data_IF_984858316010
#
_entry.id   IF_984858316010
#
_cell.length_a   1.000
_cell.length_b   1.000
_cell.length_c   1.000
_cell.angle_alpha   90.00
_cell.angle_beta   90.00
_cell.angle_gamma   90.00
#
_symmetry.space_group_name_H-M   'P 1'
#
loop_
_entity.id
_entity.type
_entity.pdbx_description
1 polymer ?
#
# COMPACT_ATOMS: atom_id res chain seq x y z
N UNK A 1 -26.92 48.92 -63.36
CA UNK A 1 -26.30 48.14 -61.88
C UNK A 1 -27.78 47.81 -61.34
N UNK A 2 -27.70 46.30 -60.64
CA UNK A 2 -26.97 45.40 -60.92
C UNK A 2 -27.99 44.18 -60.55
N UNK A 3 -27.54 43.11 -61.38
CA UNK A 3 -28.39 41.77 -61.84
C UNK A 3 -27.99 40.87 -60.52
N UNK A 4 -29.14 40.77 -59.98
CA UNK A 4 -28.85 39.63 -58.79
C UNK A 4 -28.99 37.85 -60.16
N UNK A 5 -27.82 37.56 -59.78
CA UNK A 5 -27.48 36.25 -60.32
C UNK A 5 -28.04 35.54 -58.40
N UNK A 6 -29.06 34.94 -58.79
CA UNK A 6 -29.70 33.87 -58.80
C UNK A 6 -28.22 32.67 -58.70
N UNK A 7 -27.58 32.14 -57.95
CA UNK A 7 -26.69 31.01 -57.68
C UNK A 7 -27.50 30.13 -58.36
N UNK A 8 -27.26 29.28 -59.11
CA UNK A 8 -27.73 27.78 -59.63
C UNK A 8 -27.58 26.82 -59.37
N UNK A 9 -26.92 26.68 -58.29
CA UNK A 9 -26.93 25.59 -57.64
C UNK A 9 -27.97 25.06 -56.26
N UNK A 10 -28.82 25.82 -55.98
CA UNK A 10 -30.26 25.80 -55.06
C UNK A 10 -30.44 24.55 -54.74
N UNK A 11 -30.67 23.59 -55.82
CA UNK A 11 -31.69 22.51 -56.26
C UNK A 11 -30.56 21.44 -55.77
N UNK A 12 -29.31 21.48 -55.24
CA UNK A 12 -28.32 20.16 -54.68
C UNK A 12 -27.95 20.60 -53.65
N UNK A 13 -28.01 22.00 -53.19
CA UNK A 13 -27.65 22.10 -51.42
C UNK A 13 -28.34 20.70 -50.54
N UNK A 14 -27.42 20.29 -49.69
CA UNK A 14 -28.36 19.18 -48.87
C UNK A 14 -29.12 19.87 -47.74
N UNK A 15 -30.44 19.83 -47.68
CA UNK A 15 -31.69 20.34 -47.00
C UNK A 15 -30.81 21.27 -45.71
N UNK A 16 -30.06 20.48 -45.06
CA UNK A 16 -28.95 20.70 -43.86
C UNK A 16 -27.87 22.30 -43.89
N UNK A 17 -27.59 22.75 -45.30
CA UNK A 17 -26.84 24.00 -45.28
C UNK A 17 -27.65 25.20 -45.37
N UNK A 18 -29.18 24.85 -45.96
CA UNK A 18 -30.07 26.00 -45.44
C UNK A 18 -30.46 26.59 -44.19
N UNK A 19 -30.14 28.11 -44.55
CA UNK A 19 -30.65 29.20 -43.44
C UNK A 19 -32.03 28.86 -42.24
N UNK A 20 -31.80 28.64 -41.23
CA UNK A 20 -32.96 28.29 -40.06
C UNK A 20 -33.17 29.20 -40.03
N UNK A 21 -32.83 30.88 -40.10
CA UNK A 21 -33.51 31.89 -39.41
C UNK A 21 -33.10 32.73 -40.34
N UNK A 22 -34.23 33.20 -41.26
CA UNK A 22 -33.63 34.83 -42.31
C UNK A 22 -33.42 35.90 -41.44
N UNK A 23 -32.21 36.47 -42.62
CA UNK A 23 -30.93 37.48 -41.66
C UNK A 23 -30.52 36.98 -40.73
N UNK A 24 -30.26 35.55 -40.14
CA UNK A 24 -28.72 35.07 -39.53
C UNK A 24 -28.21 34.06 -40.49
N UNK A 25 -26.67 34.00 -39.90
CA UNK A 25 -26.04 32.53 -40.39
C UNK A 25 -26.03 31.84 -39.85
N UNK A 26 -27.24 31.29 -39.24
CA UNK A 26 -27.42 30.08 -38.41
C UNK A 26 -27.68 29.12 -39.29
N UNK A 27 -27.36 28.29 -39.87
CA UNK A 27 -27.66 26.64 -40.72
C UNK A 27 -28.51 25.96 -39.81
N UNK A 28 -28.74 25.14 -40.62
CA UNK A 28 -30.00 23.91 -40.13
C UNK A 28 -29.12 23.04 -39.15
N UNK A 29 -27.65 22.78 -40.00
CA UNK A 29 -26.94 21.70 -39.19
C UNK A 29 -26.44 22.38 -38.08
N UNK A 30 -26.48 23.46 -37.46
CA UNK A 30 -25.99 24.15 -36.20
C UNK A 30 -26.99 23.83 -35.24
N UNK A 31 -28.37 23.50 -35.24
CA UNK A 31 -29.26 23.75 -34.57
C UNK A 31 -29.26 21.87 -34.11
N UNK A 32 -29.12 20.93 -35.66
CA UNK A 32 -28.95 19.47 -34.83
C UNK A 32 -27.83 19.37 -34.34
N UNK A 33 -26.58 19.77 -34.46
CA UNK A 33 -25.55 19.89 -33.21
C UNK A 33 -26.00 20.16 -31.74
N UNK A 34 -26.31 21.10 -32.12
CA UNK A 34 -26.65 22.19 -30.39
C UNK A 34 -27.68 21.07 -30.07
N UNK A 35 -28.50 20.27 -30.48
CA UNK A 35 -29.73 19.56 -29.86
C UNK A 35 -28.88 18.08 -29.76
N UNK A 36 -28.33 17.49 -30.90
CA UNK A 36 -26.97 16.40 -29.99
C UNK A 36 -26.57 16.89 -29.10
N UNK A 37 -25.62 17.66 -29.02
CA UNK A 37 -24.09 18.47 -27.97
C UNK A 37 -25.44 18.50 -26.65
N UNK A 38 -26.56 18.73 -26.42
CA UNK A 38 -27.45 19.20 -25.57
C UNK A 38 -28.10 17.49 -24.56
N UNK A 39 -28.28 16.73 -25.90
CA UNK A 39 -28.57 15.25 -25.38
C UNK A 39 -27.59 14.66 -25.00
N UNK A 40 -26.37 14.48 -25.61
CA UNK A 40 -25.20 14.02 -24.85
C UNK A 40 -24.84 14.52 -23.68
N UNK A 41 -25.11 15.59 -23.37
CA UNK A 41 -24.73 16.41 -22.22
C UNK A 41 -25.33 15.72 -21.39
N UNK A 42 -27.22 15.53 -21.29
CA UNK A 42 -28.05 15.27 -21.09
C UNK A 42 -27.76 13.66 -20.46
N UNK A 43 -26.85 13.02 -21.79
CA UNK A 43 -26.67 11.65 -21.24
C UNK A 43 -25.35 11.23 -20.16
N UNK A 44 -24.68 12.27 -20.21
CA UNK A 44 -23.77 12.16 -19.27
C UNK A 44 -24.09 12.69 -18.02
N UNK A 45 -24.90 14.05 -17.90
CA UNK A 45 -25.54 14.16 -16.53
C UNK A 45 -25.90 12.79 -16.26
N UNK A 46 -26.98 12.22 -17.00
CA UNK A 46 -27.53 10.93 -16.35
C UNK A 46 -26.90 10.21 -15.97
N UNK A 47 -25.97 9.95 -16.72
CA UNK A 47 -24.98 8.85 -16.48
C UNK A 47 -23.75 9.41 -15.10
N UNK A 48 -23.62 10.37 -14.73
CA UNK A 48 -23.35 11.19 -13.88
C UNK A 48 -24.23 11.33 -12.08
N UNK A 49 -25.44 11.12 -12.52
CA UNK A 49 -26.29 11.75 -11.34
C UNK A 49 -26.89 10.51 -11.31
N UNK A 50 -27.16 8.99 -11.90
CA UNK A 50 -26.99 7.42 -12.03
C UNK A 50 -25.38 7.48 -12.00
N UNK A 51 -24.79 8.01 -10.96
CA UNK A 51 -23.78 6.95 -10.26
C UNK A 51 -24.68 5.78 -9.99
N UNK A 52 -24.36 4.55 -10.67
CA UNK A 52 -23.84 3.25 -10.54
C UNK A 52 -23.09 3.11 -9.57
N UNK A 53 -23.36 3.73 -8.26
CA UNK A 53 -23.04 2.95 -7.34
C UNK A 53 -22.90 1.45 -7.20
N UNK A 54 -21.85 0.72 -8.16
CA UNK A 54 -21.61 -0.81 -8.75
C UNK A 54 -22.47 -1.66 -6.74
N UNK A 55 -23.49 -1.87 -6.52
CA UNK A 55 -23.90 -2.36 -5.41
C UNK A 55 -23.11 -3.42 -5.38
N UNK A 56 -22.40 -3.38 -4.42
CA UNK A 56 -21.87 -4.24 -3.69
C UNK A 56 -22.18 -5.43 -3.47
N UNK A 57 -22.38 -6.06 -4.06
CA UNK A 57 -22.83 -7.31 -4.09
C UNK A 57 -23.03 -7.73 -2.32
N UNK A 58 -24.30 -8.51 -2.21
CA UNK A 58 -24.72 -8.89 -0.66
C UNK A 58 -23.31 -9.41 -0.21
N UNK A 59 -23.12 -10.57 -0.75
CA UNK A 59 -21.63 -11.41 -1.13
C UNK A 59 -20.35 -10.43 -0.83
N UNK A 60 -20.30 -9.71 -1.13
CA UNK A 60 -18.78 -8.63 -1.17
C UNK A 60 -19.24 -7.62 0.75
N UNK A 61 -20.03 -7.34 0.40
CA UNK A 61 -20.32 -6.64 1.53
C UNK A 61 -20.24 -7.28 3.08
N UNK A 62 -20.20 -8.51 2.37
CA UNK A 62 -20.42 -9.75 3.66
C UNK A 62 -18.98 -10.37 3.92
N UNK A 63 -18.51 -10.46 2.88
CA UNK A 63 -17.08 -10.62 2.51
C UNK A 63 -16.22 -9.67 3.47
N UNK A 64 -16.35 -8.61 2.94
CA UNK A 64 -15.53 -7.32 3.69
C UNK A 64 -15.76 -7.20 5.06
N UNK A 65 -17.07 -6.92 5.66
CA UNK A 65 -17.52 -7.53 7.31
C UNK A 65 -17.08 -8.49 7.91
N UNK A 66 -17.17 -9.53 7.54
CA UNK A 66 -15.97 -11.09 8.01
C UNK A 66 -14.46 -10.61 7.90
N UNK A 67 -13.84 -9.67 7.10
CA UNK A 67 -12.75 -9.61 6.43
C UNK A 67 -12.09 -8.79 7.81
N UNK A 68 -13.30 -7.19 7.89
CA UNK A 68 -12.86 -6.47 9.41
C UNK A 68 -13.41 -7.13 10.80
N UNK A 69 -14.03 -8.36 10.19
CA UNK A 69 -14.52 -8.74 11.95
C UNK A 69 -13.57 -9.26 12.06
N UNK A 70 -12.49 -10.07 11.68
CA UNK A 70 -11.31 -11.18 11.59
C UNK A 70 -10.60 -10.59 11.79
N UNK A 71 -9.99 -9.39 11.33
CA UNK A 71 -8.83 -8.66 11.77
C UNK A 71 -9.39 -7.94 12.92
N UNK A 72 -10.06 -7.20 13.66
CA UNK A 72 -10.36 -7.00 14.74
C UNK A 72 -10.40 -7.78 15.60
N UNK A 73 -11.09 -9.08 15.32
CA UNK A 73 -10.42 -10.22 16.43
C UNK A 73 -9.05 -10.51 16.51
N UNK A 74 -8.16 -10.56 15.30
CA UNK A 74 -7.06 -10.61 15.47
C UNK A 74 -6.01 -9.83 16.25
N UNK A 75 -6.92 -8.54 16.35
CA UNK A 75 -5.91 -7.30 16.53
C UNK A 75 -6.33 -7.30 18.29
N UNK A 76 -7.55 -7.86 18.56
CA UNK A 76 -7.59 -7.95 20.10
C UNK A 76 -6.95 -9.17 20.67
N UNK A 77 -6.88 -10.48 20.05
CA UNK A 77 -5.86 -11.42 20.38
C UNK A 77 -4.13 -10.74 20.28
N UNK A 78 -3.61 -10.21 19.31
CA UNK A 78 -2.33 -9.38 19.31
C UNK A 78 -2.35 -8.48 20.89
N UNK A 79 -3.56 -7.68 21.29
CA UNK A 79 -3.58 -6.74 22.58
C UNK A 79 -3.33 -7.51 23.37
N UNK A 80 -4.05 -8.88 23.34
CA UNK A 80 -3.86 -9.95 24.45
C UNK A 80 -2.57 -10.34 24.81
N UNK A 81 -1.69 -10.76 23.65
CA UNK A 81 -0.47 -11.64 23.57
C UNK A 81 0.10 -9.96 24.50
N UNK A 82 0.17 -9.24 23.87
CA UNK A 82 1.00 -7.72 24.37
C UNK A 82 1.03 -7.18 25.47
N UNK A 83 -0.30 -7.68 26.45
CA UNK A 83 -0.57 -7.96 27.75
C UNK A 83 0.35 -9.08 28.31
N UNK A 84 0.17 -10.19 28.17
CA UNK A 84 0.88 -11.44 28.66
C UNK A 84 1.85 -11.07 28.79
N UNK A 85 2.90 -10.44 27.60
CA UNK A 85 4.38 -10.06 27.60
C UNK A 85 4.51 -9.06 28.78
N UNK A 86 3.63 -7.96 29.41
CA UNK A 86 3.66 -7.30 30.18
C UNK A 86 3.68 -7.84 31.50
N UNK A 87 2.94 -9.24 31.40
CA UNK A 87 3.12 -10.36 32.61
C UNK A 87 4.55 -10.77 32.76
N UNK A 88 5.20 -10.59 31.60
CA UNK A 88 6.65 -11.49 31.51
C UNK A 88 7.19 -10.68 33.32
N UNK A 89 7.13 -9.63 33.04
CA UNK A 89 7.73 -9.31 34.03
C UNK A 89 8.01 -9.77 35.39
N UNK A 90 6.81 -10.23 35.83
CA UNK A 90 6.36 -11.56 36.90
C UNK A 90 6.88 -12.66 36.55
N UNK A 91 7.31 -13.00 34.99
CA UNK A 91 8.29 -14.31 34.60
C UNK A 91 9.46 -13.68 35.02
N UNK A 92 9.84 -13.37 35.15
CA UNK A 92 11.57 -12.38 35.51
C UNK A 92 11.45 -13.07 36.93
N UNK A 93 9.93 -12.52 38.07
CA UNK A 93 10.37 -13.14 39.42
C UNK A 93 9.89 -14.65 39.34
N UNK A 94 9.37 -15.30 38.67
CA UNK A 94 9.14 -16.98 38.97
C UNK A 94 10.39 -17.26 38.27
N UNK A 95 11.06 -16.74 37.28
CA UNK A 95 12.66 -17.49 36.86
C UNK A 95 13.68 -17.11 38.17
N UNK A 96 13.77 -16.19 38.90
CA UNK A 96 14.50 -16.12 40.09
C UNK A 96 13.71 -17.37 40.94
N UNK A 97 12.65 -17.42 41.52
CA UNK A 97 11.92 -18.49 42.44
C UNK A 97 12.38 -19.56 42.28
N UNK A 98 12.41 -19.93 40.50
CA UNK A 98 12.89 -21.31 40.26
C UNK A 98 14.44 -21.50 39.86
N UNK A 99 14.84 -20.66 40.27
CA UNK A 99 16.74 -20.96 40.43
C UNK A 99 16.61 -20.80 41.72
N UNK A 100 15.93 -20.05 42.59
CA UNK A 100 16.34 -20.21 44.39
C UNK A 100 15.91 -21.83 44.86
N UNK A 101 14.82 -21.99 43.80
CA UNK A 101 14.07 -23.34 44.71
C UNK A 101 15.12 -24.40 44.20
N UNK A 102 15.91 -23.99 42.87
CA UNK A 102 16.73 -25.36 42.01
C UNK A 102 18.18 -25.58 43.15
N UNK A 103 18.40 -24.00 43.24
CA UNK A 103 19.69 -23.76 44.58
C UNK A 103 19.37 -24.90 46.01
N UNK A 104 17.88 -24.48 46.54
CA UNK A 104 17.63 -25.12 47.50
C UNK A 104 17.60 -26.65 47.54
N UNK A 105 17.04 -27.04 46.40
CA UNK A 105 17.06 -28.79 45.73
C UNK A 105 18.32 -29.06 45.78
N UNK A 106 19.58 -28.39 45.47
CA UNK A 106 21.11 -28.78 45.23
C UNK A 106 21.56 -29.33 46.68
N UNK A 107 21.02 -28.28 47.62
CA UNK A 107 21.32 -28.34 49.45
C UNK A 107 20.68 -29.95 49.67
N UNK A 108 19.70 -30.59 49.40
CA UNK A 108 19.08 -31.27 49.84
C UNK A 108 19.65 -32.76 49.36
N UNK A 109 20.15 -33.14 48.29
CA UNK A 109 20.03 -34.04 47.41
C UNK A 109 21.70 -34.75 48.63
N UNK A 110 21.56 -34.38 49.82
CA UNK A 110 22.87 -35.59 51.03
C UNK A 110 21.95 -36.15 51.48
N UNK A 111 21.14 -36.54 51.84
CA UNK A 111 20.34 -37.34 53.18
C UNK A 111 19.15 -38.49 52.60
N UNK A 112 19.89 -39.44 53.00
CA UNK A 112 18.99 -40.90 52.39
C UNK A 112 17.65 -41.17 52.96
N UNK A 113 16.63 -41.77 51.97
CA UNK A 113 16.01 -43.23 52.30
C UNK A 113 15.10 -43.51 53.36
N UNK A 114 13.94 -43.47 53.29
CA UNK A 114 13.41 -45.26 53.98
C UNK A 114 11.83 -45.04 53.55
N UNK A 115 11.38 -46.46 53.00
CA UNK A 115 10.30 -46.33 52.41
C UNK A 115 9.10 -47.16 53.46
N UNK A 116 8.23 -46.36 54.55
CA UNK A 116 7.22 -47.18 55.10
C UNK A 116 6.16 -45.80 55.16
N UNK A 117 5.46 -45.65 54.05
CA UNK A 117 3.78 -45.27 54.94
C UNK A 117 2.58 -45.64 53.86
N UNK A 118 1.94 -46.48 54.37
CA UNK A 118 0.75 -47.20 53.39
C UNK A 118 -0.11 -45.97 53.67
N UNK A 119 -1.11 -46.00 52.50
CA UNK A 119 -2.67 -45.87 52.81
C UNK A 119 -3.71 -44.55 52.24
N UNK A 120 -4.40 -45.10 51.67
CA UNK A 120 -5.91 -44.69 51.40
C UNK A 120 -6.86 -43.12 51.14
N UNK A 121 -7.53 -43.16 50.02
CA UNK A 121 -8.57 -42.75 50.19
C UNK A 121 -8.58 -41.69 48.65
N UNK A 122 -9.58 -41.67 47.56
CA UNK A 122 -10.58 -40.89 47.34
C UNK A 122 -11.03 -39.14 47.26
N UNK A 123 -11.33 -38.84 46.73
CA UNK A 123 -11.96 -37.37 46.28
C UNK A 123 -11.62 -36.46 45.26
N UNK A 124 -12.67 -36.85 43.68
CA UNK A 124 -13.38 -35.46 43.39
C UNK A 124 -11.74 -34.36 41.93
N UNK A 125 -12.67 -34.01 41.15
CA UNK A 125 -12.86 -34.03 39.58
C UNK A 125 -12.25 -32.26 39.58
N UNK A 126 -11.13 -32.06 38.76
CA UNK A 126 -11.16 -30.76 38.33
C UNK A 126 -10.51 -31.08 36.61
N UNK A 127 -11.16 -30.33 35.56
CA UNK A 127 -10.76 -30.69 34.50
C UNK A 127 -8.77 -30.07 33.88
N UNK A 128 -8.40 -30.71 32.97
CA UNK A 128 -6.52 -30.45 33.07
C UNK A 128 -6.68 -29.57 32.33
N UNK A 129 -5.84 -28.20 32.89
CA UNK A 129 -4.86 -27.17 32.17
C UNK A 129 -4.56 -28.23 31.22
N UNK A 130 -4.30 -27.44 29.88
CA UNK A 130 -3.43 -27.64 28.91
C UNK A 130 -1.75 -27.56 29.45
N UNK A 131 -1.18 -28.44 29.27
CA UNK A 131 0.82 -27.60 29.05
C UNK A 131 1.36 -26.87 28.84
N UNK A 132 2.09 -26.18 29.36
CA UNK A 132 2.99 -25.13 28.47
C UNK A 132 3.50 -25.14 27.34
N UNK A 133 3.97 -26.23 26.98
CA UNK A 133 4.83 -26.29 26.03
C UNK A 133 3.86 -26.80 24.53
N UNK A 134 2.56 -26.95 24.36
CA UNK A 134 1.76 -26.87 23.29
C UNK A 134 2.13 -25.35 23.07
N UNK A 135 1.76 -24.45 24.08
CA UNK A 135 1.59 -22.75 23.35
C UNK A 135 2.59 -22.60 22.82
N UNK A 136 3.54 -22.59 23.00
CA UNK A 136 5.05 -22.34 22.32
C UNK A 136 5.08 -22.84 21.07
N UNK A 137 5.10 -24.41 21.23
CA UNK A 137 4.62 -25.29 19.59
C UNK A 137 3.71 -24.36 18.48
N UNK A 138 2.61 -24.03 19.20
CA UNK A 138 1.39 -23.18 18.55
C UNK A 138 1.99 -21.56 18.32
N UNK A 139 2.59 -21.07 18.68
CA UNK A 139 3.42 -19.53 18.76
C UNK A 139 3.83 -19.85 17.01
N UNK A 140 5.03 -20.81 17.45
CA UNK A 140 6.32 -20.94 16.11
C UNK A 140 5.17 -21.33 14.89
N UNK A 141 4.42 -22.35 15.38
CA UNK A 141 3.70 -22.94 14.18
C UNK A 141 3.14 -21.72 13.38
N UNK A 142 2.60 -21.07 14.18
CA UNK A 142 1.71 -19.52 13.63
C UNK A 142 2.86 -18.69 12.87
N UNK A 143 3.68 -18.37 13.52
CA UNK A 143 4.90 -17.34 12.59
C UNK A 143 5.23 -17.98 11.45
N UNK A 144 5.39 -19.53 11.64
CA UNK A 144 5.81 -19.83 10.15
C UNK A 144 5.12 -20.06 9.26
N UNK A 145 3.14 -19.99 9.54
CA UNK A 145 2.48 -19.97 9.01
C UNK A 145 2.32 -18.20 8.43
N UNK A 146 2.28 -18.06 9.18
CA UNK A 146 2.47 -16.14 8.50
C UNK A 146 3.57 -15.96 7.46
N UNK A 147 4.76 -16.66 7.99
CA UNK A 147 6.28 -16.47 7.23
C UNK A 147 5.78 -16.91 6.02
N UNK A 148 4.52 -17.94 5.70
CA UNK A 148 4.04 -18.54 4.42
C UNK A 148 3.03 -17.78 3.60
N UNK A 149 2.39 -16.83 4.18
CA UNK A 149 1.38 -15.98 3.40
C UNK A 149 2.25 -14.91 2.89
N UNK A 150 2.99 -14.25 3.70
CA UNK A 150 3.97 -12.79 2.95
C UNK A 150 4.80 -13.19 2.17
N UNK A 151 5.44 -14.70 1.94
CA UNK A 151 6.53 -15.24 1.19
C UNK A 151 5.49 -15.63 -0.18
N UNK A 152 4.54 -16.22 0.12
CA UNK A 152 3.20 -16.61 -1.01
C UNK A 152 2.80 -15.20 -2.23
N UNK A 153 2.29 -14.61 -1.22
CA UNK A 153 1.75 -13.41 -1.36
C UNK A 153 2.84 -12.50 -2.64
N UNK A 154 4.45 -12.01 -1.86
CA UNK A 154 5.29 -11.83 -2.53
C UNK A 154 5.83 -12.41 -4.39
N UNK A 155 5.66 -13.34 -4.27
CA UNK A 155 5.62 -14.75 -5.18
C UNK A 155 4.75 -14.28 -6.03
N UNK A 156 3.04 -14.25 -5.63
CA UNK A 156 2.02 -13.47 -6.53
C UNK A 156 2.80 -12.42 -7.42
N UNK A 157 3.03 -11.16 -6.38
CA UNK A 157 3.62 -9.95 -6.93
C UNK A 157 4.31 -10.04 -7.81
N UNK A 158 5.84 -10.92 -7.64
CA UNK A 158 6.95 -11.27 -9.21
C UNK A 158 6.19 -11.63 -9.54
N UNK A 159 4.89 -12.67 -10.16
CA UNK A 159 4.50 -13.28 -10.88
C UNK A 159 3.81 -12.18 -12.13
N UNK A 160 3.07 -11.34 -11.16
CA UNK A 160 2.25 -9.91 -11.62
C UNK A 160 3.19 -9.52 -12.23
N UNK A 161 3.79 -9.01 -11.86
CA UNK A 161 5.13 -8.05 -12.05
C UNK A 161 6.00 -7.98 -13.59
N UNK A 162 5.91 -9.48 -13.61
CA UNK A 162 7.06 -9.93 -14.39
C UNK A 162 5.79 -10.03 -15.90
N UNK A 163 4.78 -10.32 -15.68
CA UNK A 163 3.95 -10.23 -16.64
C UNK A 163 3.50 -9.14 -17.36
N UNK A 164 3.65 -7.91 -16.43
CA UNK A 164 3.34 -6.57 -17.10
C UNK A 164 3.70 -5.79 -16.00
N UNK A 165 4.25 -4.54 -16.04
CA UNK A 165 4.92 -3.59 -15.25
C UNK A 165 4.64 -2.17 -16.59
N UNK A 166 4.65 -1.20 -15.56
CA UNK A 166 4.76 -0.16 -16.36
C UNK A 166 6.20 0.31 -17.08
N UNK A 167 6.28 0.55 -18.03
CA UNK A 167 7.64 0.46 -18.74
C UNK A 167 8.56 1.32 -18.27
N UNK A 168 9.73 1.53 -18.07
CA UNK A 168 10.99 2.00 -17.32
C UNK A 168 10.71 1.93 -15.95
N UNK A 169 10.12 1.28 -15.00
CA UNK A 169 9.62 0.74 -13.73
C UNK A 169 10.67 -0.48 -13.56
N UNK A 170 11.23 -0.55 -12.39
CA UNK A 170 11.66 -2.09 -12.25
C UNK A 170 11.36 -2.00 -10.74
N UNK A 171 11.26 -3.67 -10.38
CA UNK A 171 11.08 -3.96 -9.01
C UNK A 171 11.71 -5.55 -9.49
N UNK A 172 12.47 -5.99 -8.35
CA UNK A 172 13.36 -7.32 -8.48
C UNK A 172 13.15 -7.21 -6.96
N UNK A 173 13.43 -8.97 -6.29
CA UNK A 173 14.02 -9.13 -4.97
C UNK A 173 15.64 -8.92 -4.95
N UNK A 174 16.04 -8.73 -3.93
CA UNK A 174 17.51 -8.47 -4.07
C UNK A 174 17.69 -10.17 -3.50
N UNK A 175 19.18 -9.90 -3.66
CA UNK A 175 19.71 -11.71 -3.67
C UNK A 175 20.67 -11.50 -2.70
N UNK A 176 20.39 -12.65 -1.64
CA UNK A 176 20.95 -12.73 -0.20
C UNK A 176 22.67 -13.34 -0.72
N UNK A 177 23.49 -12.97 0.20
CA UNK A 177 25.40 -13.56 -0.12
C UNK A 177 25.46 -14.92 -0.35
N UNK A 178 24.22 -15.56 -0.16
CA UNK A 178 24.60 -17.22 -1.12
C UNK A 178 23.98 -17.21 -2.36
N UNK A 179 23.60 -16.18 -3.02
CA UNK A 179 22.89 -16.18 -4.41
C UNK A 179 21.32 -16.35 -3.86
N UNK A 180 20.57 -16.75 -2.63
CA UNK A 180 19.06 -16.94 -2.53
C UNK A 180 18.12 -15.88 -2.94
N UNK A 181 16.93 -15.84 -3.00
CA UNK A 181 16.02 -14.87 -3.52
C UNK A 181 16.12 -14.08 -2.13
N UNK A 182 15.80 -13.23 -1.65
CA UNK A 182 14.93 -12.51 -0.30
C UNK A 182 13.88 -11.70 -0.84
N UNK A 183 12.92 -12.56 -0.68
CA UNK A 183 11.60 -12.36 -1.30
C UNK A 183 10.67 -10.80 0.19
N UNK A 184 11.66 -11.02 0.79
CA UNK A 184 11.18 -9.88 1.85
C UNK A 184 11.94 -8.24 1.72
N UNK A 185 13.39 -7.90 1.02
CA UNK A 185 13.24 -7.21 0.25
C UNK A 185 13.81 -6.61 -0.81
N UNK A 186 13.04 -5.68 -1.82
CA UNK A 186 13.05 -5.99 -3.38
C UNK A 186 13.83 -4.25 -3.86
N UNK A 187 15.28 -4.31 -4.41
CA UNK A 187 15.28 -2.66 -5.09
C UNK A 187 14.68 -2.81 -6.21
N UNK A 188 13.98 -1.27 -6.10
CA UNK A 188 12.93 -0.74 -6.95
C UNK A 188 13.60 0.47 -7.75
N UNK A 189 13.28 0.87 -8.93
CA UNK A 189 13.79 1.86 -9.56
C UNK A 189 12.39 2.94 -10.36
N UNK A 190 12.03 4.22 -10.28
CA UNK A 190 10.94 4.75 -10.75
C UNK A 190 11.42 5.49 -11.89
N UNK A 191 11.09 5.97 -12.64
CA UNK A 191 11.55 6.63 -13.71
C UNK A 191 10.84 8.03 -13.36
N UNK A 192 11.40 9.06 -13.49
CA UNK A 192 10.71 9.99 -13.85
C UNK A 192 9.29 10.28 -14.56
N UNK A 193 8.10 11.15 -14.59
CA UNK A 193 7.23 11.54 -15.35
C UNK A 193 8.10 12.23 -16.43
N UNK A 194 7.32 11.97 -17.91
CA UNK A 194 7.40 13.06 -18.66
C UNK A 194 6.82 13.97 -18.75
N UNK A 195 7.51 15.44 -19.07
CA UNK A 195 6.90 16.84 -19.15
C UNK A 195 6.66 17.18 -17.53
N UNK A 196 7.75 16.58 -16.48
CA UNK A 196 8.09 17.32 -15.58
C UNK A 196 9.09 17.64 -14.87
N UNK A 197 9.49 18.10 -13.97
CA UNK A 197 11.19 18.79 -13.12
C UNK A 197 11.96 17.14 -13.16
N UNK A 198 10.84 16.26 -13.08
CA UNK A 198 11.55 15.03 -12.40
C UNK A 198 11.93 13.61 -14.43
N UNK A 199 11.70 14.50 -15.04
CA UNK A 199 12.31 13.13 -16.37
C UNK A 199 13.67 13.32 -16.77
N UNK A 200 13.70 12.08 -17.38
CA UNK A 200 15.22 11.82 -17.43
C UNK A 200 15.88 10.88 -15.86
N UNK A 201 15.35 11.37 -14.97
CA UNK A 201 16.20 10.93 -13.87
C UNK A 201 15.47 9.23 -13.60
N UNK A 202 16.38 8.49 -12.41
CA UNK A 202 15.74 7.09 -12.32
C UNK A 202 16.03 7.14 -10.90
N UNK A 203 14.96 7.11 -10.23
CA UNK A 203 15.15 6.98 -8.54
C UNK A 203 14.92 5.67 -7.98
N UNK A 204 16.39 5.07 -7.55
CA UNK A 204 16.34 4.31 -6.84
C UNK A 204 15.76 3.64 -5.71
N UNK A 205 15.33 2.92 -5.20
CA UNK A 205 14.61 2.77 -3.75
C UNK A 205 14.49 1.66 -3.26
N UNK A 206 14.01 0.83 -2.39
CA UNK A 206 14.31 -0.25 -1.02
C UNK A 206 12.94 -0.32 -0.69
N UNK A 207 11.96 -1.66 -0.77
CA UNK A 207 11.19 -1.97 -0.51
C UNK A 207 11.41 -3.06 0.11
N UNK A 208 11.06 -3.10 1.34
CA UNK A 208 11.27 -4.21 2.72
C UNK A 208 9.88 -4.29 3.53
N UNK A 209 9.48 -5.62 3.09
CA UNK A 209 8.58 -6.23 3.49
C UNK A 209 8.58 -6.76 5.08
N UNK A 210 7.53 -6.25 6.13
CA UNK A 210 7.69 -7.72 7.22
C UNK A 210 6.72 -9.17 7.08
N UNK A 211 7.08 -9.61 8.31
CA UNK A 211 6.51 -11.29 8.05
C UNK A 211 4.99 -10.96 8.15
N UNK A 212 4.52 -10.31 8.39
CA UNK A 212 2.69 -9.67 8.61
C UNK A 212 2.55 -9.23 7.43
N UNK A 213 3.40 -9.24 5.82
CA UNK A 213 2.62 -8.30 4.56
C UNK A 213 1.82 -10.03 4.29
N UNK A 214 0.69 -9.42 3.65
CA UNK A 214 0.14 -8.11 3.33
C UNK A 214 -0.87 -7.02 3.95
N UNK A 215 -1.14 -7.26 5.50
CA UNK A 215 -1.40 -6.91 6.36
C UNK A 215 -1.24 -5.48 6.79
N UNK A 216 0.37 -5.28 7.03
CA UNK A 216 0.84 -4.42 7.14
C UNK A 216 2.10 -3.52 5.80
N UNK A 217 2.06 -2.63 5.19
CA UNK A 217 2.12 -1.97 4.24
C UNK A 217 3.97 -2.53 4.10
N UNK A 218 4.24 -2.57 2.63
CA UNK A 218 6.34 -2.33 3.29
C UNK A 218 6.38 -0.92 3.10
N UNK A 219 7.62 -0.78 3.60
CA UNK A 219 8.51 0.47 3.99
C UNK A 219 8.94 0.70 2.42
N UNK A 220 8.94 1.94 2.17
CA UNK A 220 9.82 2.35 1.10
C UNK A 220 10.98 3.55 1.17
N UNK A 221 12.07 3.38 0.77
CA UNK A 221 13.06 4.47 1.44
C UNK A 221 14.25 4.11 -0.03
N UNK A 222 14.14 5.41 -0.23
CA UNK A 222 14.74 5.89 -1.65
C UNK A 222 16.43 6.09 -1.33
N UNK A 223 16.93 5.05 -2.42
CA UNK A 223 18.68 4.97 -2.08
C UNK A 223 19.66 5.74 -3.02
N UNK A 224 20.13 6.76 -3.16
CA UNK A 224 20.27 7.49 -2.43
C UNK A 224 18.39 8.73 -1.56
N UNK A 225 18.87 9.35 -0.54
CA UNK A 225 17.60 10.15 -0.41
C UNK A 225 17.57 10.95 -1.09
N UNK A 226 16.32 11.48 -1.73
CA UNK A 226 15.89 12.85 -2.78
C UNK A 226 15.45 13.72 -1.66
N UNK A 227 15.63 15.20 -2.39
CA UNK A 227 15.26 16.20 -2.01
C UNK A 227 13.48 16.34 -2.57
N UNK A 228 12.88 16.29 -1.58
CA UNK A 228 11.40 15.96 -1.95
C UNK A 228 10.44 16.33 -0.51
N UNK A 229 9.37 17.05 -0.50
CA UNK A 229 8.96 17.24 0.50
C UNK A 229 8.21 16.22 1.21
N UNK A 230 8.09 14.96 0.77
CA UNK A 230 7.21 13.68 1.67
C UNK A 230 8.15 12.78 1.86
N UNK A 231 9.51 13.38 1.45
CA UNK A 231 10.43 12.41 1.82
C UNK A 231 11.54 12.25 2.61
N UNK A 232 11.89 11.70 3.90
CA UNK A 232 12.33 11.72 4.82
C UNK A 232 14.13 12.03 4.95
N UNK A 233 14.64 12.87 5.31
CA UNK A 233 16.51 12.73 5.63
C UNK A 233 16.67 10.98 5.36
N UNK A 234 15.99 10.33 5.86
CA UNK A 234 16.69 8.86 6.13
C UNK A 234 16.22 8.19 4.55
N UNK A 235 15.27 8.64 3.52
CA UNK A 235 15.07 8.31 2.52
C UNK A 235 13.76 7.74 2.39
N UNK A 236 12.79 7.67 3.55
CA UNK A 236 11.62 6.94 3.72
C UNK A 236 10.73 7.66 3.23
N UNK A 237 9.94 7.29 2.21
CA UNK A 237 8.61 7.96 1.70
C UNK A 237 7.83 7.89 2.39
N UNK A 238 6.85 9.11 2.78
CA UNK A 238 5.98 9.20 3.43
C UNK A 238 4.56 9.19 2.69
N UNK A 239 3.90 8.19 2.48
CA UNK A 239 2.73 8.10 1.26
C UNK A 239 1.76 7.30 1.97
N UNK A 240 -0.06 8.01 1.85
CA UNK A 240 -0.81 7.33 2.75
C UNK A 240 -1.47 5.55 2.64
N UNK A 241 -0.62 5.14 1.27
CA UNK A 241 -1.03 4.22 0.50
C UNK A 241 0.51 3.21 1.59
N UNK A 242 0.97 3.79 2.21
CA UNK A 242 2.73 2.81 3.27
C UNK A 242 2.15 3.15 4.93
N UNK A 243 0.55 3.94 5.02
CA UNK A 243 0.57 3.99 6.13
C UNK A 243 -0.41 2.96 6.90
N UNK A 244 -0.49 2.33 7.71
CA UNK A 244 -1.37 1.09 7.95
C UNK A 244 -2.43 1.79 8.27
N UNK A 245 -2.83 2.74 8.91
CA UNK A 245 -3.78 3.47 9.61
C UNK A 245 -4.63 4.44 8.62
N UNK A 246 -3.98 4.55 7.53
CA UNK A 246 -4.98 5.47 6.45
C UNK A 246 -5.30 4.70 4.99
N UNK A 247 -4.71 4.72 4.14
CA UNK A 247 -4.70 4.22 2.94
C UNK A 247 -4.82 2.44 2.86
N UNK A 248 -3.59 2.10 3.24
CA UNK A 248 -3.28 0.95 2.93
C UNK A 248 -4.59 0.04 2.92
N UNK A 249 -4.42 -0.96 2.22
CA UNK A 249 -5.20 -2.01 2.23
C UNK A 249 -4.42 -3.13 1.46
N UNK A 250 -4.46 -4.43 2.17
CA UNK A 250 -3.47 -5.74 1.49
C UNK A 250 -3.89 -6.07 0.20
N UNK A 251 -5.04 -5.30 -0.39
CA UNK A 251 -5.31 -5.77 -2.05
C UNK A 251 -4.21 -4.60 -2.61
N UNK A 252 -3.09 -4.09 -1.97
CA UNK A 252 -2.68 -3.00 -2.95
C UNK A 252 -1.38 -3.71 -3.47
N UNK A 253 -0.90 -3.47 -4.61
CA UNK A 253 0.21 -4.20 -5.83
C UNK A 253 1.02 -3.74 -5.47
N UNK A 254 1.97 -3.96 -5.84
CA UNK A 254 3.84 -3.37 -5.50
C UNK A 254 3.47 -2.05 -7.09
N UNK A 255 2.93 -2.77 -8.12
CA UNK A 255 2.88 -1.26 -9.13
C UNK A 255 1.83 -0.53 -8.68
N UNK A 256 0.64 -0.76 -7.91
CA UNK A 256 0.16 0.31 -7.44
C UNK A 256 1.26 1.20 -6.76
N UNK A 257 1.67 0.84 -5.63
CA UNK A 257 2.74 1.55 -5.01
C UNK A 257 3.83 1.99 -5.52
N UNK A 258 4.37 1.78 -6.12
CA UNK A 258 5.23 2.28 -7.32
C UNK A 258 4.80 3.67 -8.26
N UNK A 259 3.93 3.32 -8.64
CA UNK A 259 2.88 4.08 -9.30
C UNK A 259 2.70 5.72 -8.26
N UNK A 260 1.71 5.15 -7.28
CA UNK A 260 1.65 6.63 -6.40
C UNK A 260 2.73 7.17 -6.13
N UNK A 261 4.12 6.17 -5.91
CA UNK A 261 5.37 7.14 -5.24
C UNK A 261 5.44 7.58 -6.41
N UNK A 262 5.57 7.45 -8.32
CA UNK A 262 6.06 8.48 -9.08
C UNK A 262 4.92 9.84 -9.22
N UNK A 263 3.61 9.41 -9.04
CA UNK A 263 2.17 10.53 -8.71
C UNK A 263 3.04 11.47 -7.54
N UNK A 264 3.69 11.22 -6.49
CA UNK A 264 3.90 11.82 -5.58
C UNK A 264 5.07 12.82 -5.46
N UNK A 265 5.99 12.42 -6.45
CA UNK A 265 7.01 12.90 -6.73
C UNK A 265 6.36 14.25 -7.58
N UNK A 266 5.90 14.28 -8.48
CA UNK A 266 5.29 15.10 -9.06
C UNK A 266 4.53 15.78 -8.57
N UNK A 267 3.53 15.61 -7.58
CA UNK A 267 2.45 16.30 -6.67
C UNK A 267 2.47 15.82 -5.24
N UNK A 268 4.05 16.53 -4.32
CA UNK A 268 4.19 16.74 -3.32
C UNK A 268 2.75 17.00 -2.08
N UNK A 269 2.45 16.18 -1.40
CA UNK A 269 1.53 16.42 -0.61
C UNK A 269 1.78 17.24 1.13
N UNK A 270 1.32 18.47 0.96
CA UNK A 270 1.79 19.63 1.56
C UNK A 270 1.44 19.46 2.99
N UNK A 271 0.46 18.66 2.86
CA UNK A 271 0.05 18.63 4.60
C UNK A 271 0.38 17.69 5.39
N UNK A 272 1.48 16.62 4.75
CA UNK A 272 1.88 16.11 5.54
C UNK A 272 3.88 16.11 5.39
N UNK A 273 4.50 16.87 5.56
CA UNK A 273 5.63 17.17 5.41
C UNK A 273 6.14 16.43 6.21
N UNK A 274 7.50 15.53 5.37
CA UNK A 274 8.50 14.81 5.87
C UNK A 274 10.26 15.31 5.79
N UNK A 275 10.65 16.72 5.25
CA UNK A 275 11.41 17.52 4.92
C UNK A 275 11.58 18.71 5.12
N UNK A 276 11.62 19.03 6.08
CA UNK A 276 11.37 20.64 6.06
C UNK A 276 12.24 21.97 5.09
N UNK A 277 13.02 21.91 4.89
CA UNK A 277 13.59 22.35 3.64
C UNK A 277 13.48 22.47 2.23
N UNK A 278 13.01 21.08 1.86
CA UNK A 278 11.88 21.22 0.55
C UNK A 278 10.78 21.62 0.83
N UNK A 279 9.88 21.16 2.07
CA UNK A 279 8.68 22.26 2.11
C UNK A 279 8.32 23.41 2.06
N UNK A 280 9.50 23.82 2.83
CA UNK A 280 9.80 25.42 3.06
C UNK A 280 10.04 25.74 1.34
N UNK A 281 11.22 25.71 0.18
CA UNK A 281 11.25 25.72 -0.96
C UNK A 281 10.40 25.65 -1.87
N UNK A 282 9.19 24.73 -1.86
CA UNK A 282 8.53 24.29 -2.13
C UNK A 282 6.95 25.53 -2.06
N UNK A 283 6.87 25.38 -1.45
CA UNK A 283 6.07 26.16 -0.55
C UNK A 283 5.85 28.11 -0.75
N UNK A 284 7.48 28.00 -1.12
CA UNK A 284 7.50 29.63 -0.60
C UNK A 284 8.39 30.18 -2.44
N UNK A 285 9.35 29.54 -2.88
CA UNK A 285 9.57 29.53 -3.95
C UNK A 285 9.59 28.19 -4.88
N UNK A 286 8.75 28.19 -5.63
CA UNK A 286 8.37 27.21 -6.94
C UNK A 286 9.60 27.16 -7.70
N UNK A 287 9.57 28.28 -8.06
CA UNK A 287 11.13 28.06 -9.20
C UNK A 287 12.32 27.36 -8.85
N UNK A 288 12.90 27.96 -7.75
CA UNK A 288 13.82 27.11 -6.91
C UNK A 288 14.01 25.91 -6.74
N UNK A 289 12.64 25.23 -6.08
CA UNK A 289 12.37 24.03 -6.16
C UNK A 289 12.45 23.17 -7.66
N UNK A 290 12.10 23.93 -8.58
CA UNK A 290 12.04 23.27 -9.47
C UNK A 290 13.44 22.76 -10.24
N UNK A 291 14.12 23.92 -9.92
CA UNK A 291 15.64 24.45 -10.35
C UNK A 291 16.61 22.84 -9.63
N UNK A 292 15.76 22.91 -8.34
CA UNK A 292 17.29 21.74 -7.60
C UNK A 292 16.77 20.12 -7.88
N UNK A 293 15.11 19.98 -8.43
CA UNK A 293 14.76 18.98 -8.53
C UNK A 293 15.01 18.80 -10.01
N UNK A 294 15.07 19.53 -11.06
CA UNK A 294 15.72 19.15 -12.35
C UNK A 294 17.21 19.02 -12.37
N UNK A 295 17.65 19.70 -11.13
CA UNK A 295 19.59 19.01 -10.92
C UNK A 295 19.69 17.70 -10.39
N UNK A 296 19.02 17.34 -9.11
CA UNK A 296 18.65 16.15 -9.10
C UNK A 296 18.27 14.89 -10.15
N UNK A 297 17.55 15.14 -11.10
CA UNK A 297 17.21 14.23 -11.48
C UNK A 297 18.18 14.35 -12.82
N UNK A 298 19.04 14.95 -13.86
CA UNK A 298 20.10 14.79 -14.04
C UNK A 298 21.05 14.36 -13.74
N UNK A 299 21.64 14.73 -12.07
CA UNK A 299 22.50 13.46 -11.32
C UNK A 299 21.65 11.84 -11.22
N UNK A 300 20.49 11.76 -11.01
CA UNK A 300 20.22 10.26 -11.04
C UNK A 300 19.78 9.78 -12.79
N UNK A 301 20.12 10.36 -13.55
CA UNK A 301 20.02 10.17 -15.13
C UNK A 301 21.06 9.31 -14.97
N UNK A 302 22.46 9.14 -14.38
CA UNK A 302 23.82 8.17 -14.67
C UNK A 302 23.76 7.00 -13.78
N UNK A 303 23.00 7.07 -13.18
CA UNK A 303 23.22 5.53 -12.34
C UNK A 303 22.46 4.36 -12.95
N UNK A 304 23.35 3.58 -13.30
CA UNK A 304 23.68 2.22 -14.05
C UNK A 304 22.80 1.41 -13.20
N UNK A 305 21.75 0.89 -14.16
CA UNK A 305 20.43 -0.09 -14.29
C UNK A 305 21.00 -1.23 -13.88
#
# INVERSE_FOLDING_TARGET
MVTFYANPDEKNEPWIERTAIAGSDFRIWHFIFFCFAAFTVMLILICCCIKIRVPRTKQEIEADYRRKKLAEKFRQRLKLIQNQDMDALDLQRALEIIQEDYRNESLNCQYDISPSDFNITAGNQAEPQQPFGKKISNIIKFAKLMSGIAAARLAEERKAWRKEHPFGFVARPSKNPDGSLNLMNWECSIPGKKGTPWECGHYKLRMIFKEDYPSSPPKCKFEPPLFHPNVYPSGTVCLSLLDEEKDWRPAITIKQILLGIQDLLNEPNVKDPAQAEAYTIYCQNRLEYEKRVRAQARAMSHQEL
#
